data_IF_574249624219
#
_entry.id   IF_574249624219
#
_cell.length_a   1.000
_cell.length_b   1.000
_cell.length_c   1.000
_cell.angle_alpha   90.00
_cell.angle_beta   90.00
_cell.angle_gamma   90.00
#
_symmetry.space_group_name_H-M   'P 1'
#
loop_
_entity.id
_entity.type
_entity.pdbx_description
1 polymer ?
#
# COMPACT_ATOMS: atom_id res chain seq x y z
N UNK A 1 7.33 -13.38 17.81
CA UNK A 1 7.01 -11.84 18.36
C UNK A 1 8.01 -11.00 17.62
N UNK A 2 9.11 -11.06 18.73
CA UNK A 2 10.67 -10.13 18.85
C UNK A 2 11.11 -9.76 17.14
N UNK A 3 11.15 -11.55 16.93
CA UNK A 3 11.90 -11.78 15.19
C UNK A 3 11.67 -10.69 14.58
N UNK A 4 10.00 -10.57 13.97
CA UNK A 4 9.14 -9.93 13.49
C UNK A 4 9.72 -8.47 13.50
N UNK A 5 9.34 -8.05 15.20
CA UNK A 5 8.98 -6.68 15.30
C UNK A 5 10.43 -6.35 15.25
N UNK A 6 11.63 -6.90 14.96
CA UNK A 6 12.93 -6.73 14.61
C UNK A 6 13.15 -6.44 13.36
N UNK A 7 12.71 -7.33 12.32
CA UNK A 7 12.43 -7.14 10.77
C UNK A 7 11.51 -6.26 10.51
N UNK A 8 10.87 -5.77 11.19
CA UNK A 8 10.05 -4.80 10.79
C UNK A 8 10.45 -3.18 11.43
N UNK A 9 11.64 -3.10 12.34
CA UNK A 9 12.19 -2.28 12.57
C UNK A 9 11.00 -1.62 13.82
N UNK A 10 10.06 -2.32 14.53
CA UNK A 10 9.29 -1.81 15.13
C UNK A 10 9.75 -1.14 16.58
N UNK A 11 9.49 -0.58 17.40
CA UNK A 11 10.35 -0.37 18.42
C UNK A 11 8.98 -0.23 19.91
N UNK A 12 9.00 -0.28 21.19
CA UNK A 12 8.56 -0.10 22.01
C UNK A 12 7.44 -2.02 22.58
N UNK A 13 6.33 -1.37 23.37
CA UNK A 13 5.11 -2.55 23.51
C UNK A 13 4.15 -2.62 22.70
N UNK A 14 4.14 -3.62 22.40
CA UNK A 14 2.59 -3.92 21.29
C UNK A 14 1.69 -3.34 21.59
N UNK A 15 1.03 -2.28 22.81
CA UNK A 15 0.41 -1.51 22.83
C UNK A 15 0.93 0.15 22.20
N UNK A 16 1.78 0.30 22.44
CA UNK A 16 2.32 1.79 22.10
C UNK A 16 2.75 1.47 20.57
N UNK A 17 3.02 0.48 19.81
CA UNK A 17 3.23 0.39 18.48
C UNK A 17 1.46 0.35 18.04
N UNK A 18 0.68 -0.23 18.61
CA UNK A 18 -0.51 -0.29 17.84
C UNK A 18 -1.15 1.46 17.89
N UNK A 19 -0.79 2.27 18.78
CA UNK A 19 -1.27 3.65 19.07
C UNK A 19 -0.78 4.33 17.58
N UNK A 20 0.63 4.19 18.19
CA UNK A 20 1.52 4.96 16.89
C UNK A 20 0.88 4.57 15.56
N UNK A 21 0.80 3.56 15.11
CA UNK A 21 0.04 2.65 13.74
C UNK A 21 -1.21 3.31 13.35
N UNK A 22 -1.63 3.67 14.48
CA UNK A 22 -3.46 4.07 14.69
C UNK A 22 -3.71 5.54 13.87
N UNK A 23 -2.57 5.99 14.79
CA UNK A 23 -2.49 7.81 15.03
C UNK A 23 -1.74 8.08 13.44
N UNK A 24 -1.10 7.47 13.28
CA UNK A 24 -0.58 7.26 11.70
C UNK A 24 -1.43 7.47 10.73
N UNK A 25 -1.71 6.03 11.27
CA UNK A 25 -3.23 6.12 9.95
C UNK A 25 -4.15 6.99 9.57
N UNK A 26 -4.73 7.81 10.91
CA UNK A 26 -5.33 9.01 11.16
C UNK A 26 -4.77 10.42 10.39
N UNK A 27 -3.56 10.01 10.25
CA UNK A 27 -3.18 10.99 9.90
C UNK A 27 -2.60 11.61 8.22
N UNK A 28 -2.66 9.97 7.42
CA UNK A 28 -2.82 9.70 6.00
C UNK A 28 -3.91 9.67 5.84
N UNK A 29 -5.11 9.83 6.63
CA UNK A 29 -6.39 9.50 5.79
C UNK A 29 -6.33 11.32 6.29
N UNK A 30 -6.42 11.75 7.00
CA UNK A 30 -6.44 13.27 7.23
C UNK A 30 -5.82 14.34 6.36
N UNK A 31 -4.67 13.68 5.80
CA UNK A 31 -3.78 14.30 4.74
C UNK A 31 -4.35 14.03 3.01
N UNK A 32 -5.12 12.77 3.21
CA UNK A 32 -5.90 12.69 2.10
C UNK A 32 -6.98 13.98 1.42
N UNK A 33 -7.34 14.46 2.33
CA UNK A 33 -7.93 16.28 1.98
C UNK A 33 -9.21 15.47 0.99
N UNK A 34 -9.22 15.87 -0.24
CA UNK A 34 -10.60 15.84 -0.97
C UNK A 34 -9.98 14.44 -1.90
N UNK A 35 -9.12 14.03 -1.79
CA UNK A 35 -9.08 12.52 -2.50
C UNK A 35 -9.30 11.76 -1.36
N UNK A 36 -9.94 10.45 -1.72
CA UNK A 36 -10.23 9.39 -1.03
C UNK A 36 -9.28 8.20 -0.46
N UNK A 37 -8.95 8.35 0.55
CA UNK A 37 -8.11 6.96 1.27
C UNK A 37 -8.69 6.23 2.35
N UNK A 38 -8.90 5.12 2.28
CA UNK A 38 -9.67 4.24 2.63
C UNK A 38 -8.55 3.03 3.37
N UNK A 39 -8.27 2.89 4.81
CA UNK A 39 -7.52 1.60 4.97
C UNK A 39 -8.63 1.24 6.07
N UNK A 40 -8.44 -0.08 6.04
CA UNK A 40 -9.07 -1.13 6.70
C UNK A 40 -8.28 -2.18 7.08
N UNK A 41 -8.88 -2.47 8.39
CA UNK A 41 -8.25 -3.61 9.31
C UNK A 41 -8.91 -4.11 9.82
N UNK A 42 -8.94 -5.73 9.90
CA UNK A 42 -9.79 -6.51 10.38
C UNK A 42 -9.13 -8.05 10.99
N UNK A 43 -8.99 -8.13 12.28
CA UNK A 43 -8.92 -9.91 12.48
C UNK A 43 -10.29 -10.60 12.49
N UNK A 44 -9.91 -11.71 12.43
CA UNK A 44 -11.06 -12.69 12.13
C UNK A 44 -9.75 -14.27 13.38
N UNK A 45 -10.78 -14.46 13.84
CA UNK A 45 -11.02 -14.97 14.75
C UNK A 45 -11.87 -16.37 15.17
N UNK A 46 -11.18 -17.74 15.04
CA UNK A 46 -11.99 -18.80 15.06
C UNK A 46 -12.68 -19.40 16.41
N UNK A 47 -14.03 -18.78 16.32
CA UNK A 47 -14.99 -19.01 17.27
C UNK A 47 -14.95 -19.64 18.92
N UNK A 48 -14.28 -20.88 17.92
CA UNK A 48 -13.77 -22.12 19.66
C UNK A 48 -12.54 -21.76 20.02
N UNK A 49 -11.58 -20.76 19.30
CA UNK A 49 -10.46 -20.33 19.83
C UNK A 49 -10.27 -19.67 21.25
N UNK A 50 -9.66 -19.88 22.44
CA UNK A 50 -9.11 -19.03 23.33
C UNK A 50 -8.41 -17.98 23.02
N UNK A 51 -8.50 -16.95 23.16
CA UNK A 51 -7.93 -15.73 23.31
C UNK A 51 -7.49 -14.74 24.50
N UNK A 52 -6.43 -14.66 24.77
CA UNK A 52 -6.42 -13.54 25.66
C UNK A 52 -7.07 -12.13 25.57
N UNK A 53 -7.58 -12.09 26.75
CA UNK A 53 -8.39 -10.37 26.71
C UNK A 53 -7.38 -9.31 26.80
N UNK A 54 -6.31 -9.18 26.72
CA UNK A 54 -5.13 -8.17 26.80
C UNK A 54 -4.65 -8.15 25.57
N UNK A 55 -4.93 -9.18 24.52
CA UNK A 55 -4.55 -9.57 22.86
C UNK A 55 -5.52 -8.99 22.25
N UNK A 56 -7.23 -8.61 22.74
CA UNK A 56 -8.06 -8.30 22.15
C UNK A 56 -7.89 -6.41 22.14
N UNK A 57 -7.73 -6.63 23.78
CA UNK A 57 -7.61 -5.18 24.45
C UNK A 57 -6.34 -4.11 22.94
N UNK A 58 -5.31 -4.92 22.33
CA UNK A 58 -4.46 -4.52 21.56
C UNK A 58 -5.08 -4.36 20.65
N UNK A 59 -6.01 -5.41 19.84
CA UNK A 59 -6.24 -5.63 18.77
C UNK A 59 -7.39 -4.29 18.36
N UNK A 60 -7.91 -3.92 19.23
CA UNK A 60 -9.35 -2.79 19.28
C UNK A 60 -8.26 -1.53 19.41
N UNK A 61 -7.31 -1.68 20.10
CA UNK A 61 -6.36 -0.35 20.18
C UNK A 61 -6.08 0.14 18.77
N UNK A 62 -5.35 -1.00 18.12
CA UNK A 62 -4.81 -0.68 16.79
C UNK A 62 -5.55 -0.41 15.63
N UNK A 63 -6.75 -1.49 15.70
CA UNK A 63 -7.90 -1.73 14.57
C UNK A 63 -9.49 -1.18 14.21
N UNK A 64 -9.67 -1.26 15.74
CA UNK A 64 -10.84 -0.83 16.65
C UNK A 64 -11.08 0.49 15.81
N UNK A 65 -12.64 1.24 15.07
CA UNK A 65 -13.32 2.44 14.80
C UNK A 65 -14.13 3.19 15.84
N UNK A 66 -13.97 2.56 17.33
CA UNK A 66 -14.78 2.64 17.86
C UNK A 66 -15.98 2.24 18.57
N UNK A 67 -16.75 1.68 19.42
CA UNK A 67 -17.66 0.73 20.30
C UNK A 67 -18.08 -0.59 19.21
N UNK A 68 -18.41 -0.06 17.45
CA UNK A 68 -19.57 -0.71 17.14
C UNK A 68 -18.17 -1.85 16.68
N UNK A 69 -17.07 -1.45 16.22
CA UNK A 69 -16.39 -1.93 15.09
C UNK A 69 -14.79 -2.14 16.36
N UNK A 70 -14.87 -3.41 16.65
CA UNK A 70 -13.68 -3.44 18.03
C UNK A 70 -12.71 -3.80 16.51
N UNK A 71 -12.50 -3.94 15.34
CA UNK A 71 -11.36 -4.35 14.35
C UNK A 71 -11.31 -5.84 14.45
N UNK A 72 -12.30 -6.59 14.98
CA UNK A 72 -12.38 -8.11 15.20
C UNK A 72 -13.42 -8.69 14.65
N UNK A 73 -13.83 -9.89 14.10
CA UNK A 73 -15.03 -10.66 14.32
C UNK A 73 -14.63 -12.20 14.27
N UNK A 74 -15.47 -12.64 15.19
CA UNK A 74 -14.99 -14.42 15.27
C UNK A 74 -16.34 -15.36 14.08
N UNK A 75 -15.31 -15.91 13.64
CA UNK A 75 -16.37 -16.56 12.86
C UNK A 75 -15.40 -18.38 12.79
N UNK A 76 -16.15 -19.42 11.93
CA UNK A 76 -16.09 -20.21 12.04
C UNK A 76 -15.22 -21.48 10.85
N UNK A 77 -13.62 -21.71 10.86
CA UNK A 77 -13.12 -21.60 10.60
C UNK A 77 -13.13 -23.46 10.38
N UNK A 78 -13.68 -23.88 11.53
CA UNK A 78 -13.09 -25.15 11.57
C UNK A 78 -14.32 -25.98 11.01
N UNK A 79 -15.52 -25.73 10.51
CA UNK A 79 -16.76 -26.27 9.92
C UNK A 79 -16.83 -25.65 8.78
N UNK A 80 -16.62 -24.58 9.01
CA UNK A 80 -16.50 -23.24 7.62
C UNK A 80 -15.94 -22.63 7.02
N UNK A 81 -14.66 -23.07 6.64
CA UNK A 81 -13.61 -22.62 6.47
C UNK A 81 -14.31 -21.77 4.79
N UNK A 82 -14.41 -22.62 3.84
CA UNK A 82 -15.02 -21.79 2.41
C UNK A 82 -16.09 -20.41 3.01
N UNK A 83 -17.01 -20.95 3.68
CA UNK A 83 -18.17 -20.02 3.99
C UNK A 83 -17.29 -19.00 4.84
N UNK A 84 -16.30 -19.02 5.63
CA UNK A 84 -15.30 -17.66 6.01
C UNK A 84 -14.89 -16.88 5.17
N UNK A 85 -14.56 -17.74 4.64
CA UNK A 85 -13.40 -16.99 2.95
C UNK A 85 -14.57 -16.43 1.96
N UNK A 86 -15.38 -16.75 2.02
CA UNK A 86 -16.65 -15.97 1.40
C UNK A 86 -16.72 -14.43 2.21
N UNK A 87 -17.11 -14.73 3.33
CA UNK A 87 -17.51 -13.63 4.32
C UNK A 87 -16.40 -12.64 4.41
N UNK A 88 -14.84 -12.99 4.57
CA UNK A 88 -13.91 -12.21 4.52
C UNK A 88 -13.94 -11.32 2.80
N UNK A 89 -13.92 -12.19 1.89
CA UNK A 89 -13.49 -12.09 0.32
C UNK A 89 -14.27 -10.21 0.15
N UNK A 90 -16.12 -10.89 0.63
CA UNK A 90 -16.92 -9.72 0.98
C UNK A 90 -16.67 -8.56 1.64
N UNK A 91 -15.88 -8.61 2.96
CA UNK A 91 -15.90 -7.17 3.73
C UNK A 91 -14.63 -6.54 2.96
N UNK A 92 -13.77 -7.43 2.71
CA UNK A 92 -12.67 -6.91 1.80
C UNK A 92 -12.66 -6.37 0.60
N UNK A 93 -13.69 -6.73 -0.07
CA UNK A 93 -14.34 -6.04 -1.79
C UNK A 93 -15.20 -4.59 -1.28
N UNK A 94 -15.93 -4.73 -0.39
CA UNK A 94 -16.75 -3.08 0.62
C UNK A 94 -15.58 -2.37 1.03
N UNK A 95 -14.47 -2.55 1.31
CA UNK A 95 -13.73 -1.87 2.01
C UNK A 95 -12.76 -1.45 0.76
N UNK A 96 -12.52 -2.01 0.08
CA UNK A 96 -11.82 -1.81 -1.30
C UNK A 96 -12.19 -0.86 -2.52
N UNK A 97 -13.73 -0.49 -2.13
CA UNK A 97 -14.80 -0.52 -3.23
C UNK A 97 -14.78 -0.98 -4.28
N UNK A 98 -15.32 -2.52 -4.15
CA UNK A 98 -15.19 -3.38 -5.30
C UNK A 98 -13.99 -3.60 -6.18
N UNK A 99 -13.00 -3.20 -5.41
CA UNK A 99 -11.57 -3.31 -6.32
C UNK A 99 -10.76 -4.28 -6.06
N UNK A 100 -11.04 -4.85 -4.96
CA UNK A 100 -10.28 -6.52 -4.84
C UNK A 100 -11.57 -7.27 -4.42
N UNK A 101 -11.86 -8.28 -5.34
CA UNK A 101 -12.94 -8.73 -5.73
C UNK A 101 -12.74 -10.21 -4.52
N UNK A 102 -11.48 -11.24 -4.78
CA UNK A 102 -11.18 -12.19 -4.07
C UNK A 102 -9.87 -11.49 -3.74
N UNK A 103 -9.49 -11.81 -2.30
CA UNK A 103 -8.73 -11.66 -1.51
C UNK A 103 -7.72 -13.28 -1.09
N UNK A 104 -8.77 -13.83 -0.89
CA UNK A 104 -8.49 -15.15 -0.49
C UNK A 104 -9.08 -15.98 -1.61
N UNK A 105 -8.15 -16.53 -2.08
CA UNK A 105 -8.28 -17.75 -3.27
C UNK A 105 -9.24 -19.02 -2.62
N UNK A 106 -9.84 -19.77 -3.46
CA UNK A 106 -10.45 -20.86 -2.65
C UNK A 106 -9.16 -22.33 -2.25
N UNK A 107 -10.08 -22.51 -1.27
CA UNK A 107 -8.74 -23.61 -0.12
C UNK A 107 -7.63 -22.82 0.54
N UNK A 108 -7.61 -21.22 0.75
CA UNK A 108 -6.34 -20.43 1.40
C UNK A 108 -6.98 -20.64 2.79
N UNK A 109 -8.19 -20.81 3.48
CA UNK A 109 -8.65 -21.17 4.78
C UNK A 109 -9.03 -23.01 4.68
N UNK A 110 -8.15 -23.33 5.54
CA UNK A 110 -8.74 -24.64 6.24
C UNK A 110 -8.96 -24.76 7.88
N UNK A 111 -9.50 -26.27 8.34
CA UNK A 111 -9.85 -26.40 10.22
C UNK A 111 -9.09 -26.06 10.43
N UNK A 112 -7.79 -25.80 10.32
CA UNK A 112 -6.77 -25.69 11.12
C UNK A 112 -6.50 -23.79 11.53
N UNK A 113 -7.04 -23.19 10.13
CA UNK A 113 -7.25 -21.90 10.51
C UNK A 113 -7.62 -21.41 11.75
N UNK A 114 -6.64 -20.42 12.01
CA UNK A 114 -7.08 -20.19 14.13
C UNK A 114 -7.29 -18.63 13.75
N UNK A 115 -6.51 -17.84 13.47
CA UNK A 115 -6.75 -15.79 12.75
C UNK A 115 -6.23 -15.74 11.63
N UNK A 116 -7.24 -14.77 10.96
CA UNK A 116 -6.73 -14.66 9.59
C UNK A 116 -7.03 -12.75 10.09
N UNK A 117 -5.49 -12.46 9.30
CA UNK A 117 -5.59 -10.66 9.35
C UNK A 117 -5.67 -10.26 8.26
N UNK A 118 -6.28 -9.21 8.13
CA UNK A 118 -6.97 -8.50 6.85
C UNK A 118 -6.46 -7.11 6.61
N UNK A 119 -5.61 -6.67 5.75
CA UNK A 119 -5.81 -5.04 5.86
C UNK A 119 -6.32 -5.15 4.39
N UNK A 120 -6.83 -3.86 4.10
CA UNK A 120 -7.80 -3.20 2.76
C UNK A 120 -7.37 -1.64 2.67
N UNK A 121 -6.47 -1.68 1.78
CA UNK A 121 -6.19 0.01 1.41
C UNK A 121 -6.89 0.31 0.03
N UNK A 122 -7.65 1.20 0.04
CA UNK A 122 -8.27 1.74 -1.15
C UNK A 122 -7.95 3.34 -1.33
N UNK A 123 -6.75 3.84 -2.50
CA UNK A 123 -7.10 5.23 -3.03
C UNK A 123 -7.43 5.44 -4.14
N UNK A 124 -8.04 6.67 -4.27
CA UNK A 124 -8.43 7.07 -5.27
C UNK A 124 -8.51 8.81 -5.45
N UNK A 125 -7.47 9.77 -6.43
CA UNK A 125 -6.77 10.85 -5.97
C UNK A 125 -7.20 11.53 -7.43
N UNK A 126 -7.55 12.65 -7.81
CA UNK A 126 -7.34 13.40 -8.68
C UNK A 126 -6.35 14.08 -8.67
N UNK A 127 -5.51 14.27 -9.89
CA UNK A 127 -4.23 15.42 -9.97
C UNK A 127 -4.62 17.07 -9.90
N UNK A 128 -3.70 17.37 -8.90
CA UNK A 128 -4.01 18.99 -8.72
C UNK A 128 -3.91 19.82 -10.03
N UNK A 129 -3.34 19.04 -11.13
CA UNK A 129 -2.88 20.07 -12.59
C UNK A 129 -3.15 18.92 -13.27
N UNK A 130 -4.36 18.36 -14.06
CA UNK A 130 -4.77 17.08 -14.86
C UNK A 130 -3.85 16.92 -16.33
N UNK A 131 -3.77 16.23 -16.49
CA UNK A 131 -3.08 15.48 -17.56
C UNK A 131 -4.09 15.91 -18.75
N UNK A 132 -3.87 16.94 -20.09
CA UNK A 132 -4.95 17.64 -21.25
C UNK A 132 -4.66 15.81 -21.81
N UNK A 133 -5.95 15.33 -21.92
CA UNK A 133 -6.15 14.22 -22.54
C UNK A 133 -6.03 13.72 -24.23
N UNK A 134 -5.80 15.18 -24.75
CA UNK A 134 -5.58 15.43 -26.16
C UNK A 134 -4.05 15.43 -26.47
N UNK A 135 -3.01 15.68 -25.67
CA UNK A 135 -1.41 15.57 -25.50
C UNK A 135 -1.49 14.23 -24.97
N UNK A 136 -2.42 13.21 -24.70
CA UNK A 136 -1.93 11.75 -24.57
C UNK A 136 -1.43 11.38 -26.30
N UNK A 137 -0.32 10.60 -25.93
CA UNK A 137 0.43 10.28 -27.26
C UNK A 137 0.79 8.71 -26.85
N UNK A 138 0.89 7.75 -28.38
CA UNK A 138 1.44 6.36 -27.83
C UNK A 138 2.69 6.95 -28.22
N UNK A 139 4.21 6.43 -27.17
CA UNK A 139 5.17 6.78 -27.34
C UNK A 139 5.70 5.05 -26.98
N UNK A 140 7.59 5.10 -27.46
CA UNK A 140 8.27 4.17 -27.11
C UNK A 140 7.83 3.63 -25.83
N UNK A 141 7.85 2.24 -25.07
CA UNK A 141 8.66 2.91 -23.69
C UNK A 141 8.97 1.31 -23.91
N UNK A 142 10.41 1.31 -23.11
CA UNK A 142 11.37 0.18 -22.87
C UNK A 142 10.71 -0.75 -21.70
N UNK A 143 10.48 -1.65 -22.12
CA UNK A 143 10.09 -2.95 -20.59
C UNK A 143 11.07 -4.28 -21.19
N UNK A 144 11.32 -4.93 -19.94
CA UNK A 144 12.23 -6.19 -20.47
C UNK A 144 11.48 -7.01 -21.16
N UNK A 145 10.79 -7.10 -21.98
CA UNK A 145 10.19 -7.83 -23.37
C UNK A 145 10.70 -7.24 -24.74
N UNK A 146 11.28 -6.02 -24.50
CA UNK A 146 11.61 -4.87 -25.33
C UNK A 146 10.70 -3.78 -25.67
N UNK A 147 10.77 -3.17 -26.61
CA UNK A 147 10.01 -1.74 -26.62
C UNK A 147 8.64 -2.01 -27.19
N UNK A 148 7.50 -1.16 -26.08
CA UNK A 148 6.22 -1.17 -26.48
C UNK A 148 5.88 -0.17 -27.14
N UNK A 149 4.90 0.27 -27.57
CA UNK A 149 4.12 1.39 -27.43
C UNK A 149 2.79 1.80 -26.11
N UNK A 150 3.14 2.77 -25.39
CA UNK A 150 2.07 3.18 -24.32
C UNK A 150 1.46 4.41 -24.51
N UNK A 151 0.19 4.67 -24.24
CA UNK A 151 -0.22 5.94 -24.04
C UNK A 151 0.37 6.53 -23.15
N UNK A 152 1.14 8.01 -23.53
CA UNK A 152 1.93 8.41 -22.57
C UNK A 152 1.50 10.28 -22.57
N UNK A 153 1.22 10.71 -21.45
CA UNK A 153 0.64 11.47 -20.61
C UNK A 153 1.69 12.31 -20.82
N UNK A 154 1.66 13.75 -21.25
CA UNK A 154 2.26 14.88 -21.38
C UNK A 154 1.88 16.19 -20.76
N UNK A 155 2.87 16.65 -19.66
CA UNK A 155 2.19 18.39 -19.08
C UNK A 155 3.98 18.60 -18.60
N UNK A 156 3.60 20.13 -18.95
CA UNK A 156 5.09 20.82 -18.38
C UNK A 156 4.24 21.70 -17.23
N UNK A 157 5.48 22.39 -15.79
CA UNK A 157 4.86 22.37 -15.22
C UNK A 157 6.01 22.71 -13.98
N UNK A 158 5.79 23.48 -13.23
CA UNK A 158 6.49 23.27 -11.72
C UNK A 158 6.34 21.71 -11.10
N UNK A 159 7.25 21.09 -10.20
CA UNK A 159 6.92 19.84 -9.23
C UNK A 159 8.13 19.86 -8.67
N UNK A 160 7.90 19.31 -7.29
CA UNK A 160 9.18 18.88 -6.58
C UNK A 160 9.78 17.76 -7.21
N UNK A 161 11.02 18.39 -7.36
CA UNK A 161 11.99 17.02 -8.15
C UNK A 161 13.58 17.08 -7.03
N UNK A 162 13.96 15.69 -7.26
CA UNK A 162 15.20 15.53 -6.58
C UNK A 162 15.98 14.58 -7.84
N UNK A 163 17.34 14.97 -7.94
CA UNK A 163 18.57 14.38 -8.66
C UNK A 163 19.39 13.97 -7.57
N UNK A 164 19.80 12.52 -7.87
CA UNK A 164 20.41 11.65 -6.59
C UNK A 164 21.84 11.14 -7.44
N UNK A 165 22.66 11.24 -6.91
CA UNK A 165 23.81 11.29 -6.72
C UNK A 165 24.46 10.02 -7.92
N UNK A 166 23.43 8.48 -7.70
CA UNK A 166 23.44 7.45 -8.70
C UNK A 166 22.94 7.84 -10.29
N UNK A 167 22.33 9.23 -10.30
CA UNK A 167 21.52 9.42 -11.69
C UNK A 167 20.26 9.35 -11.45
N UNK A 168 19.85 8.54 -10.42
CA UNK A 168 18.12 8.93 -10.78
C UNK A 168 17.66 9.92 -10.54
N UNK A 169 15.83 10.06 -10.69
CA UNK A 169 15.57 11.39 -10.84
C UNK A 169 14.09 11.06 -9.94
N UNK A 170 13.77 11.74 -9.50
CA UNK A 170 12.59 11.58 -8.59
C UNK A 170 11.36 12.97 -9.06
N UNK A 171 10.30 12.78 -9.05
CA UNK A 171 9.07 13.68 -9.11
C UNK A 171 7.99 13.45 -8.22
N UNK A 172 7.48 14.73 -7.66
CA UNK A 172 6.31 14.29 -6.82
C UNK A 172 5.32 15.29 -7.66
N UNK A 173 3.72 14.51 -8.14
CA UNK A 173 3.17 14.90 -8.71
C UNK A 173 1.68 15.19 -7.92
N UNK A 174 1.47 15.73 -7.37
CA UNK A 174 0.05 16.21 -6.14
C UNK A 174 -0.99 16.03 -6.79
N UNK A 175 -1.92 15.36 -5.65
CA UNK A 175 -3.46 15.27 -5.79
C UNK A 175 -4.41 16.45 -5.61
N UNK A 176 -5.18 17.02 -6.08
CA UNK A 176 -5.90 18.09 -5.79
C UNK A 176 -6.37 17.92 -4.62
N UNK A 177 -6.48 19.13 -3.70
CA UNK A 177 -6.45 19.25 -2.41
C UNK A 177 -6.55 18.21 -1.28
N UNK A 178 -5.65 17.70 -1.52
CA UNK A 178 -4.95 16.62 -0.82
C UNK A 178 -3.38 17.25 -0.34
N UNK A 179 -2.67 16.63 0.82
CA UNK A 179 -1.61 16.77 0.78
C UNK A 179 -0.70 15.43 0.43
N UNK A 180 -1.49 14.45 -0.12
CA UNK A 180 -0.88 13.27 -0.78
C UNK A 180 -0.28 13.73 -1.94
N UNK A 181 1.17 13.17 -2.64
CA UNK A 181 1.65 13.16 -3.57
C UNK A 181 2.06 11.89 -4.45
N UNK A 182 1.92 11.92 -5.32
CA UNK A 182 2.14 10.31 -5.77
C UNK A 182 3.65 10.31 -6.59
N UNK A 183 4.95 9.46 -5.95
CA UNK A 183 6.10 9.75 -6.22
C UNK A 183 6.23 8.81 -7.24
N UNK A 184 7.09 9.62 -8.21
CA UNK A 184 7.77 8.81 -9.20
C UNK A 184 9.38 8.78 -9.39
N UNK A 185 10.17 7.83 -9.18
CA UNK A 185 11.00 7.98 -9.54
C UNK A 185 11.79 6.79 -10.76
N UNK A 186 12.54 7.51 -11.58
CA UNK A 186 12.89 7.01 -13.11
C UNK A 186 14.68 6.73 -12.22
N UNK A 187 14.61 5.44 -12.82
CA UNK A 187 16.53 5.21 -12.42
C UNK A 187 17.27 5.13 -13.14
N UNK A 188 18.32 5.17 -13.10
CA UNK A 188 19.54 5.47 -13.98
C UNK A 188 19.85 4.71 -14.81
N UNK A 189 20.18 6.21 -16.33
CA UNK A 189 20.44 4.63 -17.42
C UNK A 189 21.35 3.94 -17.11
N UNK A 190 20.83 2.73 -17.88
CA UNK A 190 21.66 1.43 -18.02
C UNK A 190 21.74 0.04 -17.32
N UNK A 191 21.05 0.58 -15.96
CA UNK A 191 20.42 -0.10 -14.70
C UNK A 191 19.27 -0.68 -14.78
N UNK A 192 19.02 -1.86 -14.26
CA UNK A 192 17.81 -2.60 -14.42
C UNK A 192 17.17 -2.29 -13.05
N UNK A 193 15.46 -2.33 -13.19
CA UNK A 193 14.82 -1.90 -12.03
C UNK A 193 14.47 -2.64 -10.51
N UNK A 194 15.11 -3.63 -11.12
CA UNK A 194 15.37 -4.80 -10.19
C UNK A 194 16.90 -4.76 -8.97
N UNK A 195 17.82 -4.47 -10.15
CA UNK A 195 19.19 -4.22 -9.58
C UNK A 195 18.47 -3.22 -8.76
N UNK A 196 18.47 -2.05 -8.95
CA UNK A 196 18.61 -0.25 -8.66
C UNK A 196 17.84 -0.19 -7.51
N UNK A 197 16.60 -1.33 -7.19
CA UNK A 197 15.32 -0.97 -6.29
C UNK A 197 15.66 -1.59 -4.83
N UNK A 198 16.79 -2.54 -5.15
CA UNK A 198 17.37 -3.59 -3.99
C UNK A 198 17.98 -2.78 -3.59
N UNK A 199 18.46 -1.97 -3.68
CA UNK A 199 19.90 -1.01 -3.00
C UNK A 199 19.83 0.54 -2.67
N UNK A 200 18.44 1.05 -2.25
CA UNK A 200 18.47 2.18 -2.02
C UNK A 200 17.05 3.04 -2.29
N UNK A 201 15.64 2.80 -2.42
CA UNK A 201 14.80 3.02 -2.52
C UNK A 201 14.21 3.91 -1.75
N UNK A 202 13.98 3.44 0.06
CA UNK A 202 13.92 3.83 1.32
C UNK A 202 14.93 5.43 1.25
N UNK A 203 16.46 5.53 0.70
CA UNK A 203 17.00 6.66 0.85
C UNK A 203 17.04 7.43 -0.16
N UNK A 204 16.41 6.92 -1.42
CA UNK A 204 15.82 8.21 -2.54
C UNK A 204 14.55 8.60 -1.63
N UNK A 205 13.86 8.30 -1.19
CA UNK A 205 12.57 9.02 -0.71
C UNK A 205 13.12 9.67 0.41
N UNK A 206 14.14 9.43 1.31
CA UNK A 206 14.21 10.14 2.32
C UNK A 206 14.96 11.53 1.44
N UNK A 207 15.56 11.25 0.95
CA UNK A 207 16.42 12.60 0.26
C UNK A 207 15.60 13.13 -0.61
N UNK A 208 14.68 12.77 -1.33
CA UNK A 208 13.47 13.61 -1.88
C UNK A 208 12.92 14.11 -0.58
N UNK A 209 12.60 14.10 0.22
CA UNK A 209 12.33 14.58 2.03
C UNK A 209 13.19 15.71 2.26
N UNK A 210 13.82 15.48 2.11
CA UNK A 210 15.06 16.92 2.59
C UNK A 210 15.48 17.44 1.51
N UNK A 211 15.44 17.17 0.43
CA UNK A 211 16.25 17.86 -0.49
C UNK A 211 15.75 18.65 -1.82
N UNK A 212 14.41 18.01 -1.88
CA UNK A 212 13.09 17.87 -3.21
C UNK A 212 13.42 19.91 -3.35
N UNK A 213 13.16 20.19 -4.66
CA UNK A 213 12.94 21.65 -4.79
C UNK A 213 12.27 21.81 -6.00
N UNK A 214 11.10 22.68 -6.04
CA UNK A 214 10.49 22.91 -7.20
C UNK A 214 11.19 23.21 -8.23
N UNK A 215 10.80 22.85 -9.74
CA UNK A 215 11.46 23.42 -10.89
C UNK A 215 10.69 23.00 -11.50
N UNK A 216 10.77 23.43 -12.88
CA UNK A 216 10.18 23.12 -14.41
C UNK A 216 10.47 22.39 -14.67
N UNK A 217 9.35 21.42 -15.11
CA UNK A 217 9.47 19.98 -15.93
C UNK A 217 8.76 19.85 -16.79
N UNK A 218 9.03 19.04 -17.84
CA UNK A 218 8.24 18.47 -19.09
C UNK A 218 7.93 16.85 -18.65
N UNK A 219 7.01 16.93 -18.01
CA UNK A 219 6.44 15.04 -17.47
C UNK A 219 5.91 14.72 -18.54
N UNK A 220 6.51 13.38 -18.40
CA UNK A 220 5.63 12.43 -19.55
C UNK A 220 5.61 10.67 -18.79
N UNK A 221 4.46 10.90 -18.39
CA UNK A 221 3.90 9.84 -17.48
C UNK A 221 2.86 9.02 -18.38
N UNK A 222 3.95 7.39 -18.65
CA UNK A 222 2.94 6.52 -19.35
C UNK A 222 1.79 6.13 -18.48
N UNK A 223 0.37 6.10 -18.92
CA UNK A 223 -0.49 5.39 -18.64
C UNK A 223 -0.70 3.81 -18.18
N UNK A 224 -0.77 3.53 -17.17
CA UNK A 224 -0.80 2.21 -16.39
C UNK A 224 -1.85 1.55 -15.90
N UNK A 225 -2.59 -0.23 -16.16
CA UNK A 225 -3.29 -0.63 -15.16
C UNK A 225 -2.40 -2.04 -15.04
N UNK A 226 -2.17 -1.98 -13.60
CA UNK A 226 -1.81 -3.90 -13.67
C UNK A 226 -2.34 -4.62 -12.16
N UNK A 227 -2.70 -5.72 -12.14
CA UNK A 227 -2.77 -6.25 -10.57
C UNK A 227 -1.74 -7.06 -10.54
N UNK A 228 -1.33 -7.61 -9.06
CA UNK A 228 -0.47 -8.53 -9.01
C UNK A 228 -1.15 -8.75 -7.83
N UNK A 229 -0.69 -10.72 -7.38
CA UNK A 229 -1.11 -11.02 -6.72
C UNK A 229 -0.25 -12.50 -6.32
N UNK A 230 0.41 -12.42 -5.06
CA UNK A 230 1.37 -13.67 -4.79
C UNK A 230 1.48 -13.47 -2.88
N UNK A 231 2.47 -15.32 -2.88
CA UNK A 231 2.71 -14.67 -1.26
C UNK A 231 4.33 -14.14 -0.89
N UNK A 232 4.32 -13.28 -0.19
CA UNK A 232 5.50 -12.78 0.56
C UNK A 232 5.96 -13.88 1.85
N UNK A 233 5.60 -14.60 1.83
CA UNK A 233 5.71 -15.55 3.03
C UNK A 233 7.58 -16.04 2.42
N UNK A 234 7.93 -16.31 1.50
CA UNK A 234 9.67 -17.03 1.60
C UNK A 234 10.39 -15.13 1.69
N UNK A 235 10.04 -14.21 1.03
CA UNK A 235 10.80 -12.75 1.77
C UNK A 235 10.44 -12.90 3.40
N UNK A 236 9.24 -13.09 3.51
CA UNK A 236 9.29 -12.49 5.62
C UNK A 236 10.56 -13.95 5.90
N UNK A 237 10.47 -14.73 5.86
CA UNK A 237 11.20 -16.53 5.87
C UNK A 237 12.87 -15.93 5.96
N UNK A 238 12.61 -15.28 5.09
CA UNK A 238 14.22 -14.81 4.58
C UNK A 238 14.85 -13.77 5.70
N UNK A 239 13.96 -12.75 6.59
CA UNK A 239 14.16 -11.89 7.12
C UNK A 239 14.21 -12.43 8.73
N UNK A 240 14.18 -13.42 9.02
CA UNK A 240 13.96 -14.39 10.94
C UNK A 240 13.18 -15.29 10.67
#
# INVERSE_FOLDING_TARGET
>A
ADELAKALGLQGDGKAVAAAEKAERAENVAAAGKATLKVANKVWVDKQSKVEDAWFENVHVAFGNGPKDLGQEFTDFRTGAEAARGTINKWVSSAANDKISELLPKGSLTQETRVVLTNAVYFKGTWEKPFDKKATVDEPFAAPSGSVKVPTMHKTGEYRVAKFDDGALAVDVPYAGSQLVATFILPPTGKSLEEWSATGLADHLSTLDATGQSMQVALALPKFTFGWGGSVKPQLQALG
#
